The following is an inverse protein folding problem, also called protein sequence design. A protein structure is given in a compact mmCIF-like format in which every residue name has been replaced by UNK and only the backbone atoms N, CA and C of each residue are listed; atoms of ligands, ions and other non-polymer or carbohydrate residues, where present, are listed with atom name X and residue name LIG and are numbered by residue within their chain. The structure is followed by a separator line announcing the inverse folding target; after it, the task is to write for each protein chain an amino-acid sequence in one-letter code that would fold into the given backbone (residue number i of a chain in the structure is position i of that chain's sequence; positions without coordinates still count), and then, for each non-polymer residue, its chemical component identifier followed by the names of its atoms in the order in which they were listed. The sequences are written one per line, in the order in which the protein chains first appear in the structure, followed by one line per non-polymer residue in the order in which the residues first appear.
data_IF_626639144785
#
_entry.id   IF_626639144785
#
_cell.length_a   1.000
_cell.length_b   1.000
_cell.length_c   1.000
_cell.angle_alpha   90.00
_cell.angle_beta   90.00
_cell.angle_gamma   90.00
#
_symmetry.space_group_name_H-M   'P 1'
#
loop_
_entity.id
_entity.type
_entity.pdbx_description
1 polymer ?
#
# COMPACT_ATOMS: atom_id res chain seq x y z
N UNK A 1 -2.13 34.77 -47.46
CA UNK A 1 -0.61 35.41 -47.52
C UNK A 1 0.17 35.02 -46.71
N UNK A 2 1.16 34.92 -47.39
CA UNK A 2 2.55 35.01 -46.89
C UNK A 2 3.01 34.75 -45.46
N UNK A 3 3.53 33.32 -45.74
CA UNK A 3 4.96 33.18 -45.61
C UNK A 3 5.97 33.60 -44.18
N UNK A 4 6.49 32.71 -44.00
CA UNK A 4 7.91 32.21 -43.50
C UNK A 4 8.38 31.11 -43.16
N UNK A 5 8.98 30.31 -44.96
CA UNK A 5 9.52 29.71 -44.54
C UNK A 5 11.39 30.00 -44.66
N UNK A 6 12.48 29.83 -44.24
CA UNK A 6 14.07 29.89 -44.27
C UNK A 6 14.25 30.54 -42.92
N UNK A 7 15.08 29.53 -42.14
CA UNK A 7 16.47 29.23 -42.49
C UNK A 7 17.15 28.07 -42.14
N UNK A 8 18.00 26.94 -43.52
CA UNK A 8 18.55 26.33 -42.69
C UNK A 8 19.91 26.55 -42.46
N UNK A 9 20.83 26.36 -41.68
CA UNK A 9 22.08 26.52 -41.33
C UNK A 9 23.02 25.09 -40.57
N UNK A 10 23.82 24.55 -40.86
CA UNK A 10 23.81 23.34 -40.37
C UNK A 10 25.13 23.79 -38.98
N UNK A 11 25.11 23.01 -38.31
CA UNK A 11 25.97 22.90 -36.92
C UNK A 11 25.65 21.90 -36.27
N UNK A 12 26.25 20.73 -36.91
CA UNK A 12 26.80 19.28 -36.27
C UNK A 12 25.74 18.89 -35.20
N UNK A 13 24.62 18.33 -35.87
CA UNK A 13 23.34 17.79 -35.30
C UNK A 13 23.75 16.75 -34.49
N UNK A 14 23.65 16.61 -33.05
CA UNK A 14 24.30 15.32 -32.46
C UNK A 14 23.42 14.14 -32.19
N UNK A 15 22.51 14.46 -33.49
CA UNK A 15 20.95 13.54 -33.21
C UNK A 15 20.79 12.94 -34.72
N UNK A 16 22.07 13.23 -36.13
CA UNK A 16 21.68 12.92 -37.60
C UNK A 16 22.25 11.33 -37.14
N UNK A 17 22.88 10.86 -36.24
CA UNK A 17 23.39 9.75 -36.38
C UNK A 17 22.16 8.53 -35.75
N UNK A 18 21.10 9.48 -35.01
CA UNK A 18 20.09 8.82 -34.54
C UNK A 18 19.02 8.38 -35.84
N UNK A 19 18.99 9.13 -36.98
CA UNK A 19 17.89 9.51 -38.17
C UNK A 19 18.41 7.86 -39.21
N UNK A 20 17.01 7.22 -39.41
CA UNK A 20 17.16 5.89 -40.28
C UNK A 20 17.55 6.30 -41.45
N UNK A 21 18.12 5.88 -42.78
CA UNK A 21 18.78 6.18 -43.63
C UNK A 21 17.41 7.03 -44.59
N UNK A 22 16.11 6.78 -44.58
CA UNK A 22 15.10 7.19 -45.00
C UNK A 22 14.24 8.28 -44.36
N UNK A 23 14.81 8.78 -43.28
CA UNK A 23 14.16 9.46 -42.41
C UNK A 23 14.57 11.12 -42.70
N UNK A 24 13.62 11.94 -42.44
CA UNK A 24 13.91 13.12 -42.60
C UNK A 24 12.76 13.93 -41.46
N UNK A 25 13.80 14.61 -40.50
CA UNK A 25 13.15 15.02 -39.50
C UNK A 25 12.38 16.28 -40.20
N UNK A 26 11.35 16.79 -39.33
CA UNK A 26 10.01 17.54 -39.89
C UNK A 26 10.54 19.03 -38.98
N UNK A 27 10.21 18.65 -37.21
CA UNK A 27 10.56 19.81 -36.39
C UNK A 27 11.84 19.53 -35.18
N UNK A 28 12.07 20.30 -34.46
CA UNK A 28 13.07 20.22 -33.42
C UNK A 28 12.35 21.08 -32.15
N UNK A 29 12.25 20.88 -30.82
CA UNK A 29 11.82 21.47 -29.77
C UNK A 29 12.71 21.23 -28.67
N UNK A 30 13.38 22.34 -28.04
CA UNK A 30 13.86 22.14 -26.84
C UNK A 30 12.95 22.24 -25.73
N UNK A 31 12.26 21.73 -25.25
CA UNK A 31 11.16 21.23 -24.23
C UNK A 31 11.99 20.77 -22.68
N UNK A 32 12.27 21.85 -21.32
CA UNK A 32 13.00 21.58 -20.55
C UNK A 32 14.40 20.55 -20.52
N UNK A 33 14.55 19.75 -19.76
CA UNK A 33 16.19 19.57 -20.67
C UNK A 33 16.30 18.43 -21.35
N UNK A 34 15.39 18.07 -22.01
CA UNK A 34 15.03 17.47 -23.72
C UNK A 34 14.86 18.57 -25.09
N UNK A 35 16.15 17.47 -25.62
CA UNK A 35 15.67 17.78 -27.29
C UNK A 35 14.59 17.14 -27.40
N UNK A 36 13.92 17.18 -28.75
CA UNK A 36 12.42 16.92 -29.24
C UNK A 36 12.55 16.71 -30.52
N UNK A 37 12.86 15.81 -31.17
CA UNK A 37 12.57 15.58 -32.46
C UNK A 37 11.81 15.61 -33.27
N UNK A 38 10.98 15.45 -33.83
CA UNK A 38 9.66 15.41 -34.56
C UNK A 38 9.95 14.92 -35.92
N UNK A 39 10.25 13.13 -36.51
CA UNK A 39 10.66 12.99 -37.80
C UNK A 39 9.13 12.63 -38.94
N UNK A 40 9.19 12.49 -40.10
CA UNK A 40 8.26 12.29 -40.67
C UNK A 40 7.55 10.37 -40.27
N UNK A 41 8.46 9.79 -39.29
CA UNK A 41 7.62 8.34 -38.60
C UNK A 41 7.99 8.17 -37.21
N UNK A 42 8.66 9.03 -36.41
CA UNK A 42 8.48 8.93 -35.21
C UNK A 42 9.18 10.30 -34.49
N UNK A 43 9.23 10.08 -33.27
CA UNK A 43 9.67 10.84 -32.30
C UNK A 43 10.75 10.73 -31.38
N UNK A 44 12.18 11.78 -31.45
CA UNK A 44 13.25 11.65 -30.51
C UNK A 44 13.06 12.20 -29.80
N UNK A 45 13.11 11.79 -28.52
CA UNK A 45 13.21 12.53 -27.20
C UNK A 45 14.90 12.67 -26.80
N UNK A 46 15.93 13.37 -27.00
CA UNK A 46 17.49 13.51 -26.44
C UNK A 46 17.43 14.45 -25.28
N UNK A 47 18.11 13.71 -23.70
CA UNK A 47 18.08 14.20 -22.64
C UNK A 47 19.52 14.85 -22.72
N UNK A 48 19.72 15.86 -22.41
CA UNK A 48 21.24 16.17 -22.21
C UNK A 48 22.14 15.63 -21.01
N UNK A 49 21.36 15.41 -20.29
CA UNK A 49 22.15 14.69 -18.81
C UNK A 49 21.17 14.29 -17.69
N UNK A 50 21.69 12.84 -17.83
CA UNK A 50 22.08 12.07 -17.97
C UNK A 50 21.72 11.60 -19.63
N UNK A 51 22.85 11.38 -20.73
CA UNK A 51 22.29 11.12 -21.83
C UNK A 51 21.73 9.80 -22.18
N UNK A 52 19.89 10.58 -22.67
CA UNK A 52 19.13 9.21 -22.77
C UNK A 52 18.54 9.68 -24.15
N UNK A 53 18.23 8.57 -24.70
CA UNK A 53 17.72 8.45 -26.25
C UNK A 53 16.47 7.51 -26.06
N UNK A 54 15.30 8.24 -26.41
CA UNK A 54 14.36 7.29 -26.33
C UNK A 54 13.09 7.59 -27.87
N UNK A 55 13.32 6.67 -28.86
CA UNK A 55 12.94 6.68 -30.03
C UNK A 55 11.45 6.29 -29.95
N UNK A 56 9.95 7.49 -30.21
CA UNK A 56 8.61 6.82 -30.25
C UNK A 56 8.31 6.61 -31.49
N UNK A 57 7.67 5.97 -32.32
CA UNK A 57 7.24 5.19 -33.17
C UNK A 57 5.58 6.42 -33.07
N UNK A 58 4.91 7.21 -34.12
CA UNK A 58 3.61 7.35 -34.18
C UNK A 58 2.82 6.89 -34.09
N UNK A 59 2.25 5.45 -34.52
CA UNK A 59 1.70 4.40 -34.12
C UNK A 59 1.31 3.80 -32.75
N UNK A 60 2.71 4.22 -32.33
CA UNK A 60 2.70 4.01 -30.70
C UNK A 60 2.24 4.65 -29.59
N UNK A 61 1.90 5.90 -30.27
CA UNK A 61 1.54 6.90 -29.42
C UNK A 61 0.10 6.76 -29.16
N UNK A 62 -0.63 6.88 -27.74
CA UNK A 62 -1.71 6.58 -27.36
C UNK A 62 -2.41 7.76 -27.09
N UNK A 63 -1.56 9.05 -26.28
CA UNK A 63 -1.92 10.05 -25.72
C UNK A 63 -0.67 11.18 -25.39
N UNK A 64 -0.54 12.63 -26.07
CA UNK A 64 0.65 13.38 -25.59
C UNK A 64 -0.72 14.34 -24.83
N UNK A 65 -0.53 14.55 -23.31
CA UNK A 65 -0.82 15.15 -22.65
C UNK A 65 -0.10 16.32 -21.83
N UNK A 66 -0.27 17.55 -21.96
CA UNK A 66 0.23 18.87 -20.57
C UNK A 66 -0.69 18.69 -19.27
N UNK A 67 -0.28 18.28 -18.32
CA UNK A 67 -0.80 18.64 -17.20
C UNK A 67 0.09 19.08 -16.26
N UNK A 68 -0.36 19.87 -14.99
CA UNK A 68 0.23 20.70 -13.54
C UNK A 68 -0.53 19.66 -12.63
N UNK A 69 0.18 19.36 -11.47
CA UNK A 69 -0.35 18.62 -10.39
C UNK A 69 0.24 19.88 -9.31
N UNK A 70 -0.82 20.61 -8.31
CA UNK A 70 -0.51 21.93 -7.69
C UNK A 70 -0.75 21.06 -6.30
N UNK A 71 0.50 21.35 -5.68
CA UNK A 71 0.54 20.92 -4.48
C UNK A 71 -0.09 21.70 -3.36
N UNK A 72 -1.29 21.47 -3.35
CA UNK A 72 -2.48 22.41 -2.15
C UNK A 72 -1.59 21.58 -1.54
N UNK A 73 -1.12 20.71 -0.49
CA UNK A 73 -0.82 20.79 0.95
C UNK A 73 0.25 21.37 1.36
N UNK A 74 1.45 21.30 0.39
CA UNK A 74 2.72 21.98 0.71
C UNK A 74 2.51 23.53 0.80
N UNK A 75 1.17 24.15 0.01
CA UNK A 75 0.86 25.51 0.25
C UNK A 75 0.17 25.81 2.10
N UNK A 76 -0.51 24.82 2.36
CA UNK A 76 -1.23 24.86 3.22
C UNK A 76 -0.35 24.75 4.45
N UNK A 77 0.39 23.76 4.57
CA UNK A 77 2.40 23.87 5.38
C UNK A 77 3.03 24.98 4.95
N UNK A 78 3.35 25.14 4.18
CA UNK A 78 3.94 26.88 3.91
C UNK A 78 3.53 28.12 4.58
N UNK A 79 2.00 28.34 4.50
CA UNK A 79 1.58 29.45 5.11
C UNK A 79 1.60 29.13 6.36
N UNK A 80 1.11 27.76 7.27
CA UNK A 80 1.51 27.43 8.18
C UNK A 80 2.27 28.03 9.54
N UNK A 81 3.51 27.21 8.84
CA UNK A 81 4.26 26.82 9.44
C UNK A 81 5.25 28.75 9.21
N UNK A 82 5.17 29.11 7.98
CA UNK A 82 6.10 30.62 8.15
C UNK A 82 4.70 31.71 8.61
N UNK A 83 3.03 31.32 8.87
CA UNK A 83 2.68 32.01 9.90
C UNK A 83 2.72 31.83 11.22
N UNK A 84 3.26 30.74 11.77
CA UNK A 84 3.86 30.25 13.29
C UNK A 84 4.94 30.86 13.60
N UNK A 85 5.94 30.91 12.44
CA UNK A 85 7.35 31.56 12.93
C UNK A 85 6.98 32.87 12.86
N UNK A 86 6.44 33.62 11.63
CA UNK A 86 6.36 34.99 12.33
C UNK A 86 5.42 35.52 13.64
N UNK A 87 4.29 34.79 13.73
CA UNK A 87 3.53 35.54 14.87
C UNK A 87 4.52 34.91 16.59
N UNK A 88 5.26 33.89 16.53
CA UNK A 88 6.02 33.87 17.58
C UNK A 88 7.23 34.36 17.37
N UNK A 89 7.65 35.03 16.49
CA UNK A 89 8.69 36.07 16.27
C UNK A 89 8.60 37.45 16.48
N UNK A 90 7.35 38.19 16.48
CA UNK A 90 6.76 39.10 17.41
C UNK A 90 7.40 39.23 18.90
N UNK A 91 8.22 40.34 18.99
CA UNK A 91 8.63 40.83 20.21
C UNK A 91 7.26 40.27 21.73
N UNK A 92 7.62 39.95 22.27
CA UNK A 92 6.45 39.74 23.90
C UNK A 92 5.53 38.43 23.26
N UNK A 93 5.60 37.67 22.34
CA UNK A 93 5.14 36.68 21.60
C UNK A 93 5.53 35.36 21.56
N UNK A 94 6.92 35.28 21.81
CA UNK A 94 7.82 33.83 21.69
C UNK A 94 7.56 33.50 23.04
N UNK A 95 7.52 33.75 23.86
CA UNK A 95 7.42 33.04 25.41
C UNK A 95 6.24 32.55 25.51
N UNK A 96 5.24 33.26 24.92
CA UNK A 96 4.24 33.10 25.32
C UNK A 96 3.13 32.08 24.63
N UNK A 97 3.94 31.90 23.36
CA UNK A 97 3.87 30.77 22.70
C UNK A 97 4.37 29.56 22.64
N UNK A 98 5.27 29.64 23.75
CA UNK A 98 5.71 28.26 23.97
C UNK A 98 4.98 27.73 25.21
N UNK A 99 4.90 28.72 26.14
CA UNK A 99 3.93 28.91 27.24
C UNK A 99 2.39 27.98 27.25
N UNK A 100 1.88 28.69 26.15
CA UNK A 100 0.94 28.13 25.46
C UNK A 100 0.71 26.81 24.65
N UNK A 101 1.99 26.63 24.20
CA UNK A 101 2.31 25.06 23.57
C UNK A 101 2.11 23.90 24.62
N UNK A 102 2.80 24.69 25.86
CA UNK A 102 3.45 23.78 27.21
C UNK A 102 2.03 23.30 27.73
N UNK A 103 1.72 24.37 27.81
CA UNK A 103 -0.01 23.93 28.43
C UNK A 103 -0.99 23.21 27.77
N UNK A 104 -1.10 23.24 26.52
CA UNK A 104 -1.92 22.12 25.56
C UNK A 104 -1.31 20.96 25.76
N UNK A 105 0.47 20.53 26.28
CA UNK A 105 0.45 19.43 25.95
C UNK A 105 0.74 19.11 27.63
N UNK A 106 0.42 19.92 28.97
CA UNK A 106 0.06 19.41 30.02
C UNK A 106 -1.82 19.03 30.10
N UNK A 107 -2.04 19.34 29.33
CA UNK A 107 -3.70 20.14 29.40
C UNK A 107 -4.31 17.81 28.58
N UNK A 108 -3.34 17.50 27.73
CA UNK A 108 -3.18 16.40 27.48
C UNK A 108 -2.68 15.02 28.10
N UNK A 109 -1.31 15.63 28.74
CA UNK A 109 -0.68 15.06 29.40
C UNK A 109 0.01 15.32 30.51
N UNK A 110 -0.63 15.69 31.90
CA UNK A 110 -0.39 15.51 32.87
C UNK A 110 0.45 15.61 33.53
N UNK A 111 1.14 14.23 33.20
CA UNK A 111 2.60 14.04 33.84
C UNK A 111 3.85 15.12 33.05
N UNK A 112 3.66 15.34 32.08
CA UNK A 112 4.69 16.29 31.35
C UNK A 112 4.88 17.49 32.09
N UNK A 113 3.76 18.01 32.93
CA UNK A 113 4.04 19.36 33.62
C UNK A 113 5.47 19.55 34.56
N UNK A 114 5.79 18.76 35.07
CA UNK A 114 7.02 18.95 36.03
C UNK A 114 8.25 18.97 34.84
N UNK A 115 8.27 18.16 33.60
CA UNK A 115 9.22 18.26 32.74
C UNK A 115 9.63 19.37 31.99
N UNK A 116 8.13 19.81 31.60
CA UNK A 116 7.69 21.23 30.85
C UNK A 116 8.81 22.61 31.55
N UNK A 117 8.21 22.33 33.26
CA UNK A 117 8.60 23.18 33.51
C UNK A 117 9.67 23.33 34.01
N UNK A 118 10.73 22.89 33.40
CA UNK A 118 12.11 22.83 33.75
C UNK A 118 12.59 23.88 32.59
N UNK A 119 11.80 23.99 31.91
CA UNK A 119 12.42 24.24 30.07
C UNK A 119 12.33 25.64 30.27
N UNK A 120 13.58 26.32 30.13
CA UNK A 120 13.32 27.89 29.91
C UNK A 120 12.79 28.29 27.98
N UNK A 121 11.29 29.13 28.47
CA UNK A 121 10.57 28.52 27.77
C UNK A 121 11.22 29.97 26.62
N UNK A 122 11.72 30.78 26.76
CA UNK A 122 12.28 32.08 25.86
C UNK A 122 13.59 31.46 25.07
N UNK A 123 14.54 30.59 26.05
CA UNK A 123 15.68 29.73 24.81
C UNK A 123 15.06 28.70 23.93
N UNK A 124 14.02 27.71 24.78
CA UNK A 124 13.12 26.94 23.35
C UNK A 124 12.89 28.10 21.94
N UNK A 125 12.29 29.17 22.64
CA UNK A 125 11.48 29.59 21.19
C UNK A 125 12.71 30.38 20.08
N UNK A 126 14.04 30.40 20.44
CA UNK A 126 15.14 31.04 20.06
C UNK A 126 15.31 29.80 18.96
N UNK A 127 15.34 28.62 18.92
CA UNK A 127 15.52 27.79 18.58
C UNK A 127 14.11 27.38 17.52
N UNK A 128 13.03 26.90 18.19
CA UNK A 128 12.32 26.43 17.82
C UNK A 128 11.47 27.47 16.35
N UNK A 129 11.54 28.91 16.40
CA UNK A 129 11.24 29.92 15.39
C UNK A 129 11.92 29.39 13.98
N UNK A 130 13.32 29.56 14.43
CA UNK A 130 13.70 29.25 12.70
C UNK A 130 13.51 27.92 12.25
N UNK A 131 13.60 27.17 13.24
CA UNK A 131 13.10 25.73 12.33
C UNK A 131 11.90 25.46 11.76
N UNK A 132 11.16 26.33 12.26
CA UNK A 132 9.52 26.46 12.00
C UNK A 132 9.80 26.91 10.11
N UNK A 133 10.30 28.44 10.85
CA UNK A 133 10.28 28.94 8.88
C UNK A 133 11.43 28.14 8.08
N UNK A 134 12.54 27.65 8.15
CA UNK A 134 13.08 26.66 7.46
C UNK A 134 12.01 25.99 6.87
N UNK A 135 11.38 25.31 7.71
CA UNK A 135 10.24 24.20 7.27
C UNK A 135 9.17 24.43 6.55
N UNK A 136 8.70 26.22 6.42
CA UNK A 136 7.87 27.01 6.08
C UNK A 136 8.56 27.43 4.01
N UNK A 137 9.72 27.28 4.52
CA UNK A 137 10.30 27.83 3.31
C UNK A 137 10.29 26.28 2.36
N UNK A 138 11.12 25.24 2.92
CA UNK A 138 11.12 23.77 2.16
C UNK A 138 9.61 23.44 1.41
N UNK A 139 8.71 23.75 2.66
CA UNK A 139 7.29 23.58 1.67
C UNK A 139 6.92 24.81 0.50
N UNK A 140 7.02 26.07 0.58
CA UNK A 140 7.24 26.99 -0.49
C UNK A 140 7.79 26.28 -1.56
N UNK A 141 9.10 25.55 -1.46
CA UNK A 141 9.55 25.18 -2.67
C UNK A 141 8.78 24.24 -3.26
N UNK A 142 8.51 23.10 -2.45
CA UNK A 142 7.89 22.00 -2.84
C UNK A 142 6.50 22.26 -3.60
N UNK A 143 6.06 23.55 -3.49
CA UNK A 143 4.86 23.96 -4.03
C UNK A 143 5.35 24.83 -5.10
N UNK A 144 6.38 25.48 -5.43
CA UNK A 144 6.70 26.36 -5.96
C UNK A 144 7.22 25.10 -7.26
N UNK A 145 7.71 24.50 -6.85
CA UNK A 145 8.31 22.94 -7.73
C UNK A 145 6.61 22.57 -8.68
N UNK A 146 5.88 22.20 -7.79
CA UNK A 146 4.29 22.10 -8.07
C UNK A 146 4.02 22.47 -9.12
N UNK A 147 3.61 23.64 -9.59
CA UNK A 147 3.64 24.63 -10.45
C UNK A 147 4.01 24.47 -12.23
N UNK A 148 5.20 23.84 -11.81
CA UNK A 148 5.79 23.44 -13.23
C UNK A 148 5.11 22.32 -13.80
N UNK A 149 4.49 22.11 -14.59
CA UNK A 149 3.67 21.18 -15.02
C UNK A 149 4.66 20.44 -15.92
N UNK A 150 4.08 19.09 -16.08
CA UNK A 150 4.77 18.11 -16.98
C UNK A 150 4.12 17.26 -18.69
N UNK A 151 4.88 17.60 -19.53
CA UNK A 151 4.66 16.96 -20.68
C UNK A 151 4.96 15.08 -20.69
N UNK A 152 3.22 14.28 -20.73
CA UNK A 152 3.51 13.07 -20.77
C UNK A 152 2.76 12.53 -22.18
N UNK A 153 4.32 11.66 -22.75
CA UNK A 153 3.77 10.82 -23.56
C UNK A 153 3.56 9.19 -23.16
N UNK A 154 2.19 8.53 -23.55
CA UNK A 154 1.81 7.31 -23.23
C UNK A 154 1.43 6.48 -24.41
N UNK A 155 2.31 5.26 -24.34
CA UNK A 155 2.78 4.39 -25.54
C UNK A 155 1.71 3.28 -25.72
N UNK A 156 1.38 2.50 -26.57
CA UNK A 156 0.73 1.61 -26.71
C UNK A 156 1.23 0.36 -25.80
N UNK A 157 2.24 0.14 -25.76
CA UNK A 157 3.47 -0.74 -24.54
C UNK A 157 3.19 -0.70 -23.13
N UNK A 158 2.55 0.49 -22.93
CA UNK A 158 2.22 1.44 -21.25
C UNK A 158 3.57 1.94 -21.35
N UNK A 159 4.77 1.76 -21.92
CA UNK A 159 5.67 2.87 -21.04
C UNK A 159 5.23 4.40 -21.43
N UNK A 160 5.65 4.99 -20.06
CA UNK A 160 5.11 6.65 -19.71
C UNK A 160 6.30 7.00 -20.13
N UNK A 161 6.62 8.48 -20.86
CA UNK A 161 7.60 9.25 -20.71
C UNK A 161 6.96 10.64 -20.36
N UNK A 162 7.84 11.26 -19.21
CA UNK A 162 7.23 12.06 -18.05
C UNK A 162 8.59 13.24 -18.36
N UNK A 163 8.28 14.04 -19.12
CA UNK A 163 9.28 15.67 -19.32
C UNK A 163 8.58 16.90 -18.42
N UNK A 164 9.59 17.60 -17.04
CA UNK A 164 8.91 18.60 -16.98
C UNK A 164 9.22 19.45 -17.12
N UNK A 165 8.14 20.35 -17.35
CA UNK A 165 8.29 21.42 -18.48
C UNK A 165 6.88 22.57 -18.58
N UNK A 166 7.53 23.81 -18.31
CA UNK A 166 5.95 24.97 -18.27
C UNK A 166 5.07 24.57 -19.42
N UNK A 167 4.05 25.12 -19.45
CA UNK A 167 3.47 24.87 -21.09
C UNK A 167 3.75 26.03 -21.99
N UNK A 168 4.52 26.10 -22.89
CA UNK A 168 5.00 26.98 -23.78
C UNK A 168 4.18 26.38 -25.35
N UNK A 169 4.56 27.85 -26.13
CA UNK A 169 4.02 27.48 -27.67
C UNK A 169 4.72 26.64 -28.25
N UNK A 170 6.11 26.19 -27.73
CA UNK A 170 6.60 25.18 -28.26
C UNK A 170 6.25 23.72 -27.55
N UNK A 171 5.72 23.65 -26.83
CA UNK A 171 4.71 22.14 -25.93
C UNK A 171 3.20 22.07 -26.80
N UNK A 172 2.63 23.40 -27.33
CA UNK A 172 1.92 22.99 -27.99
C UNK A 172 1.96 22.64 -29.81
N UNK A 173 2.88 23.39 -29.90
CA UNK A 173 3.29 23.13 -31.66
C UNK A 173 3.51 21.12 -31.60
N UNK A 174 4.37 21.01 -30.50
CA UNK A 174 5.00 19.65 -30.80
C UNK A 174 3.67 18.50 -30.35
N UNK A 175 2.75 18.64 -29.73
CA UNK A 175 1.45 18.31 -29.37
C UNK A 175 0.69 18.14 -30.79
N UNK A 176 0.42 19.30 -31.50
CA UNK A 176 -0.30 18.89 -32.38
C UNK A 176 0.67 18.75 -33.74
N UNK A 177 1.71 18.81 -33.77
CA UNK A 177 2.18 18.38 -34.89
C UNK A 177 2.53 16.30 -34.60
N UNK A 178 2.55 16.43 -33.23
CA UNK A 178 2.24 14.40 -33.09
C UNK A 178 0.89 14.52 -33.65
N UNK A 179 -0.06 14.65 -33.47
CA UNK A 179 -1.40 14.85 -33.87
C UNK A 179 -1.43 14.65 -35.02
N UNK A 180 -1.41 15.37 -35.91
CA UNK A 180 -1.24 15.43 -37.43
C UNK A 180 -0.37 14.26 -37.88
N UNK A 181 0.53 13.50 -37.73
CA UNK A 181 1.09 12.44 -38.40
C UNK A 181 0.84 11.34 -37.82
N UNK A 182 0.47 11.07 -36.62
CA UNK A 182 -0.65 10.16 -36.25
C UNK A 182 -1.58 9.60 -37.15
N UNK A 183 -2.30 10.47 -37.61
CA UNK A 183 -3.38 10.58 -38.79
C UNK A 183 -3.05 9.99 -39.97
N UNK A 184 -1.76 10.96 -40.58
CA UNK A 184 -1.85 10.43 -41.95
C UNK A 184 -1.38 8.75 -42.33
N UNK A 185 -2.92 8.42 -43.21
CA UNK A 185 -1.85 6.64 -43.74
C UNK A 185 -0.92 7.08 -44.45
N UNK A 186 -0.04 5.57 -44.30
CA UNK A 186 1.15 5.59 -45.44
C UNK A 186 0.91 5.65 -46.65
N UNK A 187 1.78 6.49 -47.14
CA UNK A 187 2.00 7.06 -48.43
C UNK A 187 1.83 5.92 -49.63
N UNK A 188 1.21 5.31 -50.20
CA UNK A 188 1.27 4.74 -51.73
C UNK A 188 1.36 5.70 -52.72
N UNK A 189 2.76 5.16 -53.22
CA UNK A 189 2.57 5.37 -54.83
C UNK A 189 2.43 4.32 -55.62
N UNK A 190 1.65 4.71 -56.57
CA UNK A 190 1.47 4.01 -57.95
C UNK A 190 1.21 4.67 -59.23
N UNK A 191 2.26 5.07 -60.04
CA UNK A 191 1.51 5.44 -61.33
C UNK A 191 0.66 4.31 -62.13
N UNK A 192 0.36 5.49 -63.45
CA UNK A 192 -1.00 4.70 -64.33
C UNK A 192 -0.15 4.57 -65.23
N UNK A 193 -0.73 3.07 -65.53
CA UNK A 193 -0.63 1.59 -66.32
C UNK A 193 -1.06 0.68 -65.75
N UNK A 194 -1.87 0.01 -64.70
CA UNK A 194 -2.57 -0.84 -64.43
C UNK A 194 -4.21 -1.24 -64.35
N UNK A 195 -4.38 -0.25 -65.33
CA UNK A 195 -5.96 -0.27 -65.23
C UNK A 195 -6.73 -1.64 -65.81
N UNK A 196 -5.85 -2.36 -66.45
CA UNK A 196 -7.21 -4.02 -67.48
C UNK A 196 -6.58 -4.89 -66.38
N UNK A 197 -5.28 -5.12 -65.74
CA UNK A 197 -4.48 -5.78 -64.58
C UNK A 197 -5.73 -5.74 -63.27
N UNK A 198 -5.65 -5.05 -63.03
CA UNK A 198 -6.28 -4.56 -61.67
C UNK A 198 -8.16 -4.83 -61.60
N UNK A 199 -8.76 -4.78 -63.05
CA UNK A 199 -10.13 -5.19 -63.16
C UNK A 199 -10.44 -6.79 -63.06
N UNK A 200 -9.16 -7.40 -63.72
CA UNK A 200 -9.38 -8.92 -63.51
C UNK A 200 -8.78 -9.67 -62.30
N UNK A 201 -7.84 -8.92 -61.62
CA UNK A 201 -7.39 -9.07 -60.00
C UNK A 201 -8.78 -8.54 -59.35
N UNK A 202 -9.41 -7.58 -59.38
CA UNK A 202 -10.48 -6.89 -58.43
C UNK A 202 -11.44 -7.77 -58.86
N UNK A 203 -12.06 -8.46 -59.54
CA UNK A 203 -13.32 -10.13 -59.80
C UNK A 203 -12.89 -11.16 -59.18
N UNK A 204 -11.23 -11.45 -59.37
CA UNK A 204 -10.67 -12.47 -58.59
C UNK A 204 -10.74 -12.51 -57.49
N UNK A 205 -10.53 -11.33 -56.54
CA UNK A 205 -10.76 -10.83 -55.23
C UNK A 205 -12.12 -10.61 -54.38
N UNK A 206 -12.98 -9.93 -55.51
CA UNK A 206 -14.40 -9.86 -54.54
C UNK A 206 -15.06 -11.62 -54.92
N UNK A 207 -14.39 -12.77 -55.73
CA UNK A 207 -15.23 -13.76 -55.66
C UNK A 207 -14.39 -14.32 -54.68
N UNK A 208 -13.08 -14.30 -54.12
CA UNK A 208 -12.48 -15.25 -52.70
C UNK A 208 -12.95 -14.20 -51.40
N UNK A 209 -13.23 -12.61 -51.42
CA UNK A 209 -14.06 -12.26 -50.38
C UNK A 209 -15.00 -12.65 -49.75
N UNK A 210 -16.16 -13.17 -51.21
CA UNK A 210 -17.23 -13.68 -50.88
C UNK A 210 -17.31 -14.37 -50.37
N UNK A 211 -16.19 -16.00 -50.57
CA UNK A 211 -15.63 -16.93 -49.89
C UNK A 211 -15.30 -16.92 -48.55
N UNK A 212 -14.59 -15.93 -48.61
CA UNK A 212 -14.37 -15.80 -46.91
C UNK A 212 -15.42 -15.76 -46.22
N UNK A 213 -15.99 -14.62 -46.54
CA UNK A 213 -16.94 -13.65 -45.79
C UNK A 213 -18.34 -15.42 -45.33
N UNK A 214 -18.60 -16.29 -45.98
CA UNK A 214 -19.14 -17.31 -45.80
C UNK A 214 -18.55 -18.04 -44.73
N UNK A 215 -17.47 -18.03 -44.69
CA UNK A 215 -16.26 -19.01 -43.78
C UNK A 215 -16.74 -18.05 -42.06
N UNK A 216 -16.76 -16.99 -42.46
CA UNK A 216 -16.27 -16.19 -41.20
C UNK A 216 -18.13 -16.04 -40.86
N UNK A 217 -18.90 -16.05 -41.36
CA UNK A 217 -20.68 -16.46 -40.70
C UNK A 217 -20.47 -17.88 -40.43
N UNK A 218 -20.03 -18.90 -41.14
CA UNK A 218 -19.97 -20.16 -40.07
C UNK A 218 -18.98 -20.05 -38.93
N UNK A 219 -18.09 -19.86 -39.18
CA UNK A 219 -16.91 -19.12 -37.54
C UNK A 219 -17.37 -18.51 -36.58
N UNK A 220 -18.40 -17.74 -37.16
CA UNK A 220 -19.18 -16.85 -35.91
C UNK A 220 -20.16 -17.32 -35.64
N UNK A 221 -20.95 -18.55 -36.01
CA UNK A 221 -21.71 -19.38 -35.56
C UNK A 221 -21.14 -20.29 -34.67
N UNK A 222 -20.21 -21.10 -34.99
CA UNK A 222 -19.75 -21.87 -34.07
C UNK A 222 -18.75 -21.26 -32.67
N UNK A 223 -18.16 -19.73 -32.92
CA UNK A 223 -17.93 -19.04 -31.97
C UNK A 223 -19.20 -18.90 -30.77
N UNK A 224 -20.66 -18.35 -31.49
CA UNK A 224 -21.47 -18.31 -30.61
C UNK A 224 -21.94 -19.42 -29.98
N UNK A 225 -21.64 -20.37 -30.37
CA UNK A 225 -21.74 -21.77 -29.68
C UNK A 225 -21.35 -22.25 -28.91
N UNK A 226 -19.50 -21.97 -29.18
CA UNK A 226 -19.03 -21.62 -28.43
C UNK A 226 -19.00 -20.97 -27.18
N UNK A 227 -19.26 -19.60 -27.14
CA UNK A 227 -18.87 -18.43 -26.07
C UNK A 227 -20.75 -19.10 -25.49
N UNK A 228 -22.07 -19.49 -25.88
CA UNK A 228 -22.73 -19.85 -24.72
C UNK A 228 -22.25 -21.24 -24.60
N UNK A 229 -21.80 -21.97 -24.67
CA UNK A 229 -21.40 -23.12 -23.62
C UNK A 229 -20.18 -23.03 -22.70
N UNK A 230 -19.24 -22.08 -23.12
CA UNK A 230 -18.59 -21.28 -22.00
C UNK A 230 -19.34 -20.76 -20.74
N UNK A 231 -20.09 -19.90 -21.09
CA UNK A 231 -20.99 -19.45 -20.42
C UNK A 231 -21.98 -20.25 -19.33
N UNK A 232 -22.68 -21.32 -19.94
CA UNK A 232 -22.77 -22.80 -19.01
C UNK A 232 -21.87 -23.21 -17.87
N UNK A 233 -20.70 -23.07 -18.45
CA UNK A 233 -19.78 -24.11 -17.69
C UNK A 233 -19.13 -22.98 -16.83
N UNK A 234 -19.42 -21.69 -16.95
CA UNK A 234 -18.87 -20.83 -15.94
C UNK A 234 -19.90 -20.71 -14.51
N UNK A 235 -20.97 -21.01 -15.03
CA UNK A 235 -21.90 -21.16 -14.37
C UNK A 235 -22.19 -22.28 -13.25
N UNK A 236 -21.74 -23.25 -14.29
CA UNK A 236 -21.50 -24.82 -13.26
C UNK A 236 -20.47 -24.81 -12.41
N UNK A 237 -19.38 -23.90 -12.38
CA UNK A 237 -18.22 -24.05 -11.91
C UNK A 237 -18.62 -23.16 -11.12
N UNK A 238 -19.29 -21.82 -10.80
CA UNK A 238 -19.42 -21.16 -9.94
C UNK A 238 -20.25 -21.93 -8.83
N UNK A 239 -21.31 -22.44 -9.37
CA UNK A 239 -22.31 -23.39 -8.24
C UNK A 239 -21.48 -23.77 -7.73
N UNK A 240 -20.56 -24.86 -8.22
CA UNK A 240 -19.88 -26.12 -7.91
C UNK A 240 -18.89 -25.31 -6.93
N UNK A 241 -18.13 -24.05 -6.69
CA UNK A 241 -17.64 -23.50 -5.73
C UNK A 241 -18.23 -22.91 -4.89
N UNK A 242 -19.56 -22.12 -4.92
CA UNK A 242 -20.21 -22.38 -3.63
C UNK A 242 -20.52 -23.19 -2.63
N UNK A 243 -21.10 -24.35 -3.56
CA UNK A 243 -21.30 -25.71 -2.43
C UNK A 243 -20.13 -26.50 -1.97
N UNK A 244 -18.13 -25.82 -2.40
CA UNK A 244 -17.26 -26.58 -1.63
C UNK A 244 -17.54 -25.36 -0.34
N UNK A 245 -17.40 -24.02 -0.54
CA UNK A 245 -17.69 -23.45 0.36
C UNK A 245 -18.59 -23.75 1.59
N UNK A 246 -19.61 -23.95 1.17
CA UNK A 246 -20.59 -24.22 2.31
C UNK A 246 -19.86 -25.35 2.98
N UNK A 247 -19.37 -26.76 1.96
CA UNK A 247 -18.73 -28.08 3.17
C UNK A 247 -18.26 -27.28 3.99
N UNK A 248 -17.38 -27.01 3.16
CA UNK A 248 -16.18 -26.32 4.43
C UNK A 248 -16.36 -25.09 5.33
N UNK A 249 -17.55 -24.85 5.53
CA UNK A 249 -18.04 -23.55 6.50
C UNK A 249 -18.94 -24.69 7.58
N UNK A 250 -19.62 -25.72 6.84
CA UNK A 250 -20.43 -26.77 8.15
C UNK A 250 -19.29 -27.57 8.53
N UNK A 251 -17.64 -27.90 7.97
CA UNK A 251 -17.22 -28.44 8.41
C UNK A 251 -16.55 -27.77 9.95
N UNK A 252 -16.09 -26.62 9.08
CA UNK A 252 -15.40 -25.85 10.02
C UNK A 252 -16.08 -25.45 11.26
N UNK A 253 -17.46 -25.00 11.25
CA UNK A 253 -18.44 -24.92 12.50
C UNK A 253 -18.63 -26.35 13.51
N UNK A 254 -18.59 -27.20 12.74
CA UNK A 254 -18.41 -28.62 13.82
C UNK A 254 -17.35 -28.86 14.48
N UNK A 255 -15.95 -28.60 13.60
CA UNK A 255 -15.01 -29.03 14.38
C UNK A 255 -14.63 -27.51 15.36
N UNK A 256 -15.27 -26.50 15.10
CA UNK A 256 -15.30 -25.20 16.68
C UNK A 256 -16.15 -25.86 17.51
N UNK A 257 -16.99 -26.32 17.30
CA UNK A 257 -18.22 -26.87 18.55
C UNK A 257 -17.85 -28.21 19.30
N UNK A 258 -17.09 -28.83 18.40
CA UNK A 258 -16.51 -30.39 19.04
C UNK A 258 -15.32 -29.85 20.00
N UNK A 259 -14.40 -28.80 18.98
CA UNK A 259 -13.59 -28.19 20.36
C UNK A 259 -13.93 -27.60 21.82
N UNK A 260 -14.81 -26.78 21.74
CA UNK A 260 -15.49 -26.55 22.58
C UNK A 260 -16.09 -26.60 23.81
N UNK A 261 -16.38 -28.23 23.65
CA UNK A 261 -16.77 -29.31 24.52
C UNK A 261 -15.26 -29.72 25.10
N UNK A 262 -14.15 -29.76 24.26
CA UNK A 262 -13.29 -30.25 25.34
C UNK A 262 -12.48 -29.87 25.98
N UNK A 263 -12.57 -28.59 26.26
CA UNK A 263 -11.93 -27.19 26.81
C UNK A 263 -13.02 -27.27 28.64
N UNK A 264 -11.75 -27.13 29.27
CA UNK A 264 -13.04 -27.17 30.74
C UNK A 264 -12.04 -25.90 31.11
N UNK A 265 -13.00 -25.53 32.76
CA UNK A 265 -11.87 -24.75 33.71
C UNK A 265 -11.05 -25.82 34.59
N UNK A 266 -9.75 -24.30 35.15
CA UNK A 266 -8.79 -25.30 35.95
C UNK A 266 -7.59 -25.37 35.46
N UNK A 267 -8.38 -25.56 33.57
CA UNK A 267 -6.39 -26.28 32.88
C UNK A 267 -6.45 -24.97 32.04
N UNK A 268 -5.05 -25.24 31.71
CA UNK A 268 -4.34 -24.59 30.68
C UNK A 268 -3.84 -25.48 29.14
N UNK A 269 -4.61 -24.47 28.36
CA UNK A 269 -4.50 -24.96 26.96
C UNK A 269 -3.57 -24.42 25.88
N UNK A 270 -2.66 -24.93 25.28
CA UNK A 270 -1.25 -24.70 24.23
C UNK A 270 -2.02 -25.35 22.71
N UNK A 271 -2.77 -24.42 22.08
CA UNK A 271 -3.56 -24.25 20.93
C UNK A 271 -2.69 -24.11 19.68
N UNK A 272 -2.04 -24.97 19.23
CA UNK A 272 -1.57 -25.51 17.64
C UNK A 272 -1.99 -24.81 16.86
N UNK A 273 -2.04 -23.31 16.04
CA UNK A 273 -2.30 -22.71 15.20
C UNK A 273 -1.46 -21.89 14.40
N UNK A 274 -1.11 -21.56 13.27
CA UNK A 274 -0.48 -20.25 12.67
C UNK A 274 -0.90 -18.83 12.75
N UNK A 275 -2.56 -18.86 13.17
CA UNK A 275 -2.49 -16.93 13.41
C UNK A 275 -3.77 -17.32 14.44
N UNK A 276 -3.99 -16.74 15.72
CA UNK A 276 -4.94 -16.86 17.03
C UNK A 276 -5.91 -17.05 16.77
N UNK A 277 -6.36 -16.88 15.54
CA UNK A 277 -8.15 -17.13 15.28
C UNK A 277 -8.78 -18.10 15.94
N UNK A 278 -8.45 -19.21 16.12
CA UNK A 278 -9.58 -20.09 16.77
C UNK A 278 -9.52 -20.17 18.34
N UNK A 279 -8.17 -19.69 18.58
CA UNK A 279 -7.75 -19.26 20.32
C UNK A 279 -8.80 -18.17 20.61
N UNK A 280 -8.65 -16.94 19.90
CA UNK A 280 -9.74 -15.89 20.07
C UNK A 280 -11.25 -16.28 19.91
N UNK A 281 -11.42 -17.28 19.09
CA UNK A 281 -13.37 -17.48 18.80
C UNK A 281 -13.47 -18.02 20.27
N UNK A 282 -12.47 -19.07 20.77
CA UNK A 282 -12.95 -20.15 22.12
C UNK A 282 -12.74 -18.91 23.44
N UNK A 283 -11.78 -17.87 23.20
CA UNK A 283 -11.78 -16.98 24.32
C UNK A 283 -13.51 -15.61 24.78
N UNK A 284 -13.39 -15.37 23.38
CA UNK A 284 -15.01 -14.67 22.85
C UNK A 284 -16.39 -15.70 23.49
N UNK A 285 -16.10 -16.92 22.92
CA UNK A 285 -17.51 -17.52 23.55
C UNK A 285 -17.60 -18.24 25.19
N UNK A 286 -16.41 -18.00 25.85
CA UNK A 286 -16.42 -18.09 27.24
C UNK A 286 -16.61 -16.72 27.92
N UNK A 287 -15.88 -15.80 27.65
CA UNK A 287 -16.43 -14.25 27.82
C UNK A 287 -18.19 -14.31 27.78
N UNK A 288 -18.26 -14.49 26.29
CA UNK A 288 -20.41 -14.79 26.02
C UNK A 288 -21.03 -14.93 26.97
N UNK A 289 -20.53 -16.47 27.74
CA UNK A 289 -20.90 -17.49 28.88
C UNK A 289 -20.85 -17.00 30.58
N UNK A 290 -20.34 -15.30 30.24
CA UNK A 290 -19.97 -14.33 31.91
C UNK A 290 -18.96 -14.91 32.22
N UNK A 291 -17.39 -15.23 31.69
CA UNK A 291 -16.56 -15.13 31.92
C UNK A 291 -15.53 -13.96 32.00
N UNK A 292 -15.10 -13.29 33.01
CA UNK A 292 -14.16 -12.28 33.19
C UNK A 292 -12.71 -12.73 32.39
N UNK A 293 -12.48 -11.74 31.30
CA UNK A 293 -11.63 -12.12 30.03
C UNK A 293 -10.09 -10.81 30.45
N UNK A 294 -9.05 -11.56 30.30
CA UNK A 294 -7.80 -10.94 30.43
C UNK A 294 -6.99 -11.58 29.15
N UNK A 295 -6.72 -10.41 27.91
CA UNK A 295 -5.93 -10.96 27.15
C UNK A 295 -4.58 -10.29 27.10
N UNK A 296 -3.55 -11.21 26.72
CA UNK A 296 -1.97 -9.82 26.68
C UNK A 296 -1.65 -10.35 25.29
N UNK A 297 -1.32 -9.71 24.52
CA UNK A 297 -1.43 -9.70 22.94
C UNK A 297 -0.65 -8.82 22.48
N UNK A 298 0.48 -9.55 21.60
CA UNK A 298 1.62 -8.44 20.33
C UNK A 298 0.73 -7.49 19.57
N UNK A 299 -0.62 -7.56 19.52
CA UNK A 299 -1.13 -6.77 18.68
C UNK A 299 -2.13 -5.92 19.53
N UNK A 300 -2.12 -4.40 18.93
CA UNK A 300 -2.46 -3.03 19.50
C UNK A 300 -3.79 -3.88 19.90
N UNK A 301 -3.97 -3.15 21.68
CA UNK A 301 -5.61 -3.58 22.24
C UNK A 301 -6.36 -2.86 21.25
N UNK A 302 -6.44 -1.93 20.56
CA UNK A 302 -7.50 -0.81 19.91
C UNK A 302 -7.89 -2.21 18.90
N UNK A 303 -7.01 -2.34 17.75
CA UNK A 303 -7.17 -3.54 16.64
C UNK A 303 -7.84 -4.66 17.43
N UNK A 304 -7.37 -5.02 18.70
CA UNK A 304 -7.92 -6.45 18.87
C UNK A 304 -9.22 -6.42 19.29
N UNK A 305 -9.60 -5.54 19.85
CA UNK A 305 -11.08 -5.23 20.62
C UNK A 305 -12.07 -4.85 19.62
N UNK A 306 -11.18 -4.10 18.55
CA UNK A 306 -12.41 -3.94 17.34
C UNK A 306 -12.44 -5.29 16.36
N UNK A 307 -12.04 -5.98 16.23
CA UNK A 307 -11.77 -6.98 15.47
C UNK A 307 -12.88 -8.43 16.10
N UNK A 308 -12.41 -8.27 17.44
CA UNK A 308 -12.82 -9.21 17.96
C UNK A 308 -14.64 -9.03 19.41
N UNK A 309 -14.34 -7.80 18.63
CA UNK A 309 -15.99 -6.74 19.95
C UNK A 309 -15.30 -6.91 21.41
N UNK A 310 -14.59 -6.86 21.83
CA UNK A 310 -13.63 -7.40 23.02
C UNK A 310 -14.10 -6.17 23.75
N UNK A 311 -14.95 -4.88 23.74
CA UNK A 311 -14.82 -3.46 24.57
C UNK A 311 -14.76 -3.58 25.85
N UNK A 312 -15.38 -4.75 26.41
CA UNK A 312 -15.52 -4.66 27.90
C UNK A 312 -14.18 -6.03 28.50
N UNK A 313 -13.46 -6.15 27.64
CA UNK A 313 -12.18 -7.02 28.15
C UNK A 313 -11.20 -6.40 28.48
N UNK A 314 -10.21 -6.61 29.74
CA UNK A 314 -8.81 -5.93 29.80
C UNK A 314 -7.95 -6.91 28.66
N UNK A 315 -7.13 -5.87 27.98
CA UNK A 315 -6.75 -6.05 27.14
C UNK A 315 -5.20 -5.38 27.34
N UNK A 316 -4.02 -5.93 27.74
CA UNK A 316 -2.47 -5.88 27.81
C UNK A 316 -2.00 -5.82 26.43
N UNK A 317 -1.38 -4.58 25.78
CA UNK A 317 -0.38 -5.17 24.92
C UNK A 317 1.10 -5.54 25.12
N UNK A 318 1.79 -6.48 25.05
CA UNK A 318 2.89 -7.30 24.90
C UNK A 318 3.83 -6.53 24.27
N UNK A 319 4.76 -5.28 24.46
CA UNK A 319 5.58 -4.08 23.80
C UNK A 319 7.09 -3.45 24.25
N UNK A 320 7.86 -3.09 23.79
CA UNK A 320 8.53 -2.57 24.37
C UNK A 320 8.25 -1.56 24.50
N UNK A 321 7.48 -0.91 24.04
CA UNK A 321 6.89 0.47 23.92
C UNK A 321 6.07 1.01 25.52
N UNK A 322 6.65 1.91 26.08
CA UNK A 322 6.01 2.34 27.37
C UNK A 322 4.68 3.18 26.77
N UNK A 323 3.25 2.32 27.01
CA UNK A 323 2.42 3.35 26.44
C UNK A 323 1.26 3.61 28.04
N UNK A 324 0.89 4.33 27.79
CA UNK A 324 0.22 5.25 29.19
C UNK A 324 -0.93 4.15 29.33
N UNK A 325 -1.30 3.48 28.97
CA UNK A 325 -2.17 2.10 29.54
C UNK A 325 -2.56 1.23 28.95
N UNK A 326 -2.32 0.07 29.89
CA UNK A 326 -2.29 -1.44 29.59
C UNK A 326 -1.35 -2.23 28.47
N UNK A 327 -0.16 -1.97 28.99
CA UNK A 327 0.96 -2.35 28.39
C UNK A 327 1.76 -3.02 29.03
N UNK A 328 2.45 -3.58 28.70
CA UNK A 328 3.88 -4.94 29.45
C UNK A 328 4.39 -5.46 28.49
N UNK A 329 5.93 -5.05 29.13
CA UNK A 329 6.76 -5.56 28.50
C UNK A 329 7.65 -6.89 28.08
N UNK A 330 7.70 -7.72 27.47
CA UNK A 330 8.03 -8.96 27.27
C UNK A 330 8.97 -9.39 28.03
N UNK A 331 9.90 -8.93 28.40
CA UNK A 331 11.24 -9.07 29.09
C UNK A 331 10.89 -8.94 30.78
N UNK A 332 9.45 -9.07 31.23
CA UNK A 332 9.29 -8.51 32.43
C UNK A 332 8.34 -10.05 32.63
N UNK A 333 8.60 -11.06 32.71
CA UNK A 333 7.63 -12.05 32.96
C UNK A 333 7.14 -11.85 34.70
N UNK A 334 7.79 -11.33 35.51
CA UNK A 334 7.37 -11.71 36.63
C UNK A 334 6.08 -10.35 36.60
N UNK A 335 6.07 -9.42 36.16
CA UNK A 335 5.28 -8.32 35.99
C UNK A 335 3.96 -8.80 35.48
N UNK A 336 3.87 -9.99 33.90
CA UNK A 336 2.99 -10.38 33.46
C UNK A 336 2.23 -11.33 34.21
N UNK A 337 3.05 -12.04 35.32
CA UNK A 337 2.80 -13.01 36.44
C UNK A 337 1.46 -12.35 37.17
N UNK A 338 2.19 -11.12 37.81
CA UNK A 338 1.16 -10.41 38.89
C UNK A 338 0.05 -9.94 38.26
N UNK A 339 0.07 -9.35 37.17
CA UNK A 339 -1.40 -8.93 36.34
C UNK A 339 -2.34 -10.28 36.31
N UNK A 340 -1.61 -11.21 35.89
CA UNK A 340 -2.86 -12.61 35.97
C UNK A 340 -3.16 -13.40 37.32
N UNK A 341 -2.12 -12.75 38.10
CA UNK A 341 -2.26 -13.19 39.35
C UNK A 341 -3.46 -12.58 40.05
N UNK A 342 -3.76 -11.20 39.75
CA UNK A 342 -4.52 -10.04 39.97
C UNK A 342 -5.82 -10.29 39.66
N UNK A 343 -6.20 -10.30 38.02
CA UNK A 343 -7.31 -11.05 37.43
C UNK A 343 -7.60 -12.07 38.13
N UNK A 344 -7.35 -13.26 38.32
CA UNK A 344 -7.78 -14.65 38.30
C UNK A 344 -8.22 -14.15 39.91
N UNK A 345 -7.62 -13.57 41.03
CA UNK A 345 -7.51 -13.20 42.30
C UNK A 345 -9.15 -12.12 42.10
N UNK A 346 -8.98 -11.38 41.43
CA UNK A 346 -10.69 -10.45 41.42
C UNK A 346 -11.53 -10.92 41.01
N UNK A 347 -11.57 -12.17 40.21
CA UNK A 347 -12.83 -12.98 39.26
C UNK A 347 -12.71 -14.28 39.59
N UNK A 348 -13.97 -14.69 40.15
CA UNK A 348 -14.39 -16.26 40.74
C UNK A 348 -14.37 -17.14 38.98
N UNK A 349 -14.89 -16.85 37.77
CA UNK A 349 -14.27 -17.23 36.47
C UNK A 349 -13.99 -16.34 35.44
N UNK A 350 -12.41 -16.97 35.25
CA UNK A 350 -11.87 -16.25 34.57
C UNK A 350 -11.07 -17.10 33.38
N UNK A 351 -10.81 -16.46 32.26
CA UNK A 351 -10.47 -17.05 30.98
C UNK A 351 -9.64 -15.72 30.79
N UNK A 352 -8.08 -16.44 30.80
CA UNK A 352 -6.76 -15.74 30.11
C UNK A 352 -6.26 -16.02 28.84
N UNK A 353 -5.84 -15.21 27.80
CA UNK A 353 -5.28 -15.61 26.54
C UNK A 353 -3.75 -14.66 26.49
N UNK A 354 -3.16 -15.59 26.19
CA UNK A 354 -1.34 -15.28 26.23
C UNK A 354 -1.47 -15.51 24.85
N UNK A 355 -1.33 -14.46 23.91
CA UNK A 355 -1.14 -14.27 22.21
C UNK A 355 0.61 -13.62 21.89
N UNK A 356 1.41 -14.60 21.82
CA UNK A 356 2.39 -14.18 22.12
C UNK A 356 3.92 -15.25 22.62
N UNK A 357 2.90 -16.13 23.37
CA UNK A 357 4.31 -17.07 23.97
C UNK A 357 5.58 -17.28 22.91
N UNK A 358 5.58 -17.29 21.60
CA UNK A 358 6.93 -17.45 21.07
C UNK A 358 7.94 -16.20 21.23
N UNK A 359 7.22 -14.65 21.39
CA UNK A 359 7.42 -13.37 21.89
C UNK A 359 7.99 -13.63 22.72
N UNK A 360 7.77 -14.19 23.76
CA UNK A 360 8.25 -14.19 25.28
C UNK A 360 9.46 -15.24 25.16
N UNK A 361 9.00 -16.27 24.25
CA UNK A 361 10.76 -17.34 24.13
C UNK A 361 11.73 -16.57 23.83
N UNK A 362 11.40 -15.38 22.55
CA UNK A 362 12.47 -14.95 22.12
C UNK A 362 13.00 -13.87 22.64
N UNK A 363 11.83 -13.16 23.42
CA UNK A 363 12.64 -11.71 24.63
C UNK A 363 13.31 -12.54 25.37
N UNK A 364 12.88 -13.50 26.30
CA UNK A 364 13.65 -14.45 27.14
C UNK A 364 14.30 -15.21 26.85
N UNK A 365 14.77 -16.46 27.72
CA UNK A 365 15.05 -17.42 27.50
C UNK A 365 13.91 -18.54 27.48
N UNK A 366 14.13 -19.70 26.98
CA UNK A 366 13.10 -20.60 26.89
C UNK A 366 12.62 -21.03 28.10
N UNK A 367 13.94 -21.21 28.88
CA UNK A 367 13.94 -22.35 30.11
C UNK A 367 13.08 -21.14 31.40
N UNK A 368 12.99 -19.81 31.04
CA UNK A 368 12.33 -18.80 31.93
C UNK A 368 10.71 -18.69 31.58
N UNK A 369 10.66 -18.58 30.44
CA UNK A 369 9.44 -18.97 29.98
C UNK A 369 8.27 -19.87 30.34
N UNK A 370 9.49 -21.03 30.21
CA UNK A 370 8.48 -22.43 30.71
C UNK A 370 8.18 -22.52 32.24
N UNK A 371 9.18 -21.77 32.57
CA UNK A 371 9.04 -21.89 34.29
C UNK A 371 7.83 -20.65 34.66
N UNK A 372 7.65 -19.49 34.23
CA UNK A 372 6.33 -18.80 33.78
C UNK A 372 5.18 -19.29 33.27
N UNK A 373 4.71 -20.10 32.42
CA UNK A 373 4.00 -20.84 32.50
C UNK A 373 3.68 -21.90 33.09
N UNK A 374 4.50 -22.70 33.80
CA UNK A 374 4.08 -23.62 34.67
C UNK A 374 3.69 -23.35 35.86
N UNK A 375 4.09 -21.79 36.61
CA UNK A 375 3.83 -21.20 37.94
C UNK A 375 2.34 -20.23 37.60
N UNK A 376 2.22 -20.15 36.08
CA UNK A 376 0.68 -19.42 35.86
C UNK A 376 -0.41 -20.69 35.69
N UNK A 377 -0.04 -21.80 34.99
CA UNK A 377 -0.70 -22.70 35.28
C UNK A 377 -1.06 -23.43 36.73
N UNK A 378 -0.70 -23.25 37.47
CA UNK A 378 -0.54 -23.65 38.66
C UNK A 378 -1.80 -22.56 39.56
N UNK A 379 -1.39 -21.56 39.32
CA UNK A 379 -2.38 -20.49 39.40
C UNK A 379 -4.22 -20.44 38.81
N UNK A 380 -4.25 -20.98 37.52
CA UNK A 380 -5.07 -20.97 36.78
C UNK A 380 -5.82 -22.69 37.18
N UNK A 381 -4.99 -23.25 37.64
CA UNK A 381 -5.59 -24.65 38.64
C UNK A 381 -6.53 -24.18 39.86
N UNK A 382 -5.47 -23.77 40.87
CA UNK A 382 -6.24 -23.44 42.06
C UNK A 382 -7.29 -22.59 41.87
N UNK A 383 -7.62 -21.87 41.10
CA UNK A 383 -8.76 -20.87 41.09
C UNK A 383 -9.85 -20.96 40.27
N UNK A 384 -9.96 -22.47 39.47
CA UNK A 384 -10.67 -23.19 38.39
C UNK A 384 -10.88 -21.90 37.28
N UNK A 385 -9.55 -21.44 36.59
CA UNK A 385 -9.93 -20.36 36.12
C UNK A 385 -8.93 -20.83 34.12
N UNK A 386 -9.46 -20.16 33.24
CA UNK A 386 -8.68 -21.08 31.88
C UNK A 386 -7.76 -20.27 31.48
N UNK A 387 -6.36 -20.99 30.29
CA UNK A 387 -5.81 -20.27 30.12
C UNK A 387 -5.42 -20.41 29.12
N UNK A 388 -5.17 -19.79 28.01
CA UNK A 388 -5.27 -19.91 26.27
C UNK A 388 -4.15 -19.53 25.74
N UNK A 389 -3.17 -20.27 25.26
CA UNK A 389 -1.83 -19.85 24.62
C UNK A 389 -1.67 -20.33 23.06
N UNK A 390 -2.30 -20.03 22.50
CA UNK A 390 -2.05 -20.09 20.89
C UNK A 390 -0.20 -20.11 21.09
N UNK A 391 -0.22 -21.11 20.24
CA UNK A 391 1.53 -21.12 19.65
C UNK A 391 1.41 -21.74 18.12
N UNK A 392 2.62 -21.56 17.54
CA UNK A 392 2.53 -21.47 16.11
C UNK A 392 3.86 -22.96 16.18
N UNK A 393 3.57 -24.07 15.98
CA UNK A 393 4.35 -25.07 16.02
C UNK A 393 6.13 -24.96 15.33
N UNK A 394 5.99 -24.32 14.23
CA UNK A 394 7.09 -23.64 13.37
C UNK A 394 7.77 -23.00 14.05
N UNK A 395 7.39 -21.53 14.59
CA UNK A 395 8.12 -21.01 15.67
C UNK A 395 9.25 -21.54 16.77
N UNK A 396 8.74 -22.52 16.86
CA UNK A 396 9.25 -22.87 18.41
C UNK A 396 10.47 -24.63 18.24
N UNK A 397 11.70 -24.34 18.76
CA UNK A 397 12.39 -26.04 18.39
C UNK A 397 11.45 -27.11 19.22
N UNK A 398 11.15 -28.19 17.94
CA UNK A 398 11.10 -29.47 18.34
C UNK A 398 10.99 -29.63 19.93
N UNK A 399 12.25 -30.09 20.45
CA UNK A 399 12.39 -30.34 21.70
C UNK A 399 11.87 -29.52 22.84
N UNK A 400 11.80 -28.02 22.35
CA UNK A 400 11.15 -27.18 23.49
C UNK A 400 9.42 -27.12 23.44
N UNK A 401 9.48 -27.40 22.06
CA UNK A 401 7.47 -27.85 21.96
C UNK A 401 7.17 -28.85 22.58
N UNK A 402 8.17 -30.24 22.49
CA UNK A 402 7.68 -31.17 23.11
C UNK A 402 7.68 -31.32 24.66
N UNK A 403 8.18 -30.48 25.19
CA UNK A 403 8.93 -30.28 26.57
C UNK A 403 7.24 -29.26 26.97
N UNK A 404 7.19 -28.36 26.41
CA UNK A 404 5.90 -27.45 26.60
C UNK A 404 4.13 -28.31 26.63
N UNK A 405 4.15 -29.17 25.90
CA UNK A 405 3.16 -30.01 25.62
C UNK A 405 3.37 -30.83 26.69
N UNK A 406 3.73 -31.33 27.85
CA UNK A 406 3.95 -32.20 28.38
C UNK A 406 3.32 -31.28 29.43
N UNK A 407 3.73 -30.18 29.45
CA UNK A 407 2.85 -29.35 31.02
C UNK A 407 1.67 -28.89 30.90
N UNK A 408 0.68 -29.22 29.53
CA UNK A 408 -0.67 -28.48 29.14
C UNK A 408 -1.01 -29.11 28.10
N UNK A 409 -2.47 -28.98 28.28
CA UNK A 409 -3.63 -29.92 26.87
C UNK A 409 -3.21 -28.86 26.18
N UNK A 410 -2.93 -29.98 25.27
CA UNK A 410 -2.66 -29.53 23.72
C UNK A 410 -3.91 -29.74 22.66
N UNK A 411 -4.00 -28.93 22.11
CA UNK A 411 -5.38 -29.02 21.45
C UNK A 411 -4.80 -28.18 19.88
N UNK A 412 -5.07 -28.77 18.92
CA UNK A 412 -4.52 -28.79 17.05
C UNK A 412 -5.78 -28.34 16.94
N UNK A 413 -5.28 -27.27 16.30
CA UNK A 413 -6.66 -26.25 15.77
C UNK A 413 -6.29 -25.87 13.71
#
# INVERSE_FOLDING_TARGET
MSGLVLKKEGANSDYDKYLLKDEKPVSEYIIGMYRVIATNSRIICLRKFPKTFIPIRYKNVMNMEHYTHIDWRGLVYAVLFLGVSYYASVPGYAAGFILGVFGFITSVIPEMSESLSEIDAASLALVLIPVLAVFGLFYTFTFLKSLIGSLRISTDTGHIVKITTPFTSKVEELIKTVEEYSKKPPEKKASEGETNAIRVEKERLDAELNRIKDVEERLKFDQDALNKRRMELEKEEEGMELLFEEEKKAKKKKSVEELLKSIASGYTYLIKENNPDMTFKIFMHYIKKGYSGLCITRTNPTRVKEKYNLMSTEVYWLTDTVTEEFSVAPNKLEEISVIILEFISGNEKSIILIDGLEYLITKNDYRRTLHFVQHTRDNVSTKDSMLLVPIRPAAVEKKELEILEREVEVIEA
#
